data_IF_618058094611
#
_entry.id   IF_618058094611
#
_cell.length_a   1.000
_cell.length_b   1.000
_cell.length_c   1.000
_cell.angle_alpha   90.00
_cell.angle_beta   90.00
_cell.angle_gamma   90.00
#
_symmetry.space_group_name_H-M   'P 1'
#
loop_
_entity.id
_entity.type
_entity.pdbx_description
1 polymer ?
#
# COMPACT_ATOMS: atom_id res chain seq x y z
N UNK A 1 16.54 26.19 1.30
CA UNK A 1 17.48 25.19 1.43
C UNK A 1 17.93 23.75 0.49
N UNK A 2 16.96 24.25 -0.09
CA UNK A 2 17.21 22.79 -2.05
C UNK A 2 16.57 21.54 -1.68
N UNK A 3 15.92 21.54 -0.54
CA UNK A 3 15.32 20.04 0.07
C UNK A 3 14.29 19.80 -0.64
N UNK A 4 13.72 19.00 -1.19
CA UNK A 4 12.63 18.24 -1.71
C UNK A 4 12.02 17.86 -0.24
N UNK A 5 10.43 18.58 -0.12
CA UNK A 5 9.97 18.43 1.31
C UNK A 5 8.56 17.94 0.85
N UNK A 6 7.91 17.20 1.65
CA UNK A 6 6.69 16.19 1.39
C UNK A 6 5.41 16.56 2.59
N UNK A 7 4.45 16.82 2.01
CA UNK A 7 3.09 16.53 2.93
C UNK A 7 2.31 15.29 2.51
N UNK A 8 1.56 14.48 3.53
CA UNK A 8 0.58 13.84 3.48
C UNK A 8 -0.80 14.50 3.31
N UNK A 9 -1.06 14.86 2.12
CA UNK A 9 -2.46 15.85 1.97
C UNK A 9 -4.34 14.68 2.67
N UNK A 10 -3.74 13.44 2.98
CA UNK A 10 -5.04 12.89 3.30
C UNK A 10 -4.77 12.84 5.18
N UNK A 11 -6.15 12.90 5.72
CA UNK A 11 -6.11 12.85 6.91
C UNK A 11 -6.75 10.86 7.43
N UNK A 12 -6.78 10.12 6.93
CA UNK A 12 -6.98 8.67 7.12
C UNK A 12 -5.94 7.88 6.31
N UNK A 13 -6.16 6.72 6.51
CA UNK A 13 -6.23 5.68 6.25
C UNK A 13 -7.14 4.60 5.51
N UNK A 14 -7.04 4.27 4.18
CA UNK A 14 -8.15 3.49 3.35
C UNK A 14 -7.35 2.32 3.14
N UNK A 15 -7.19 1.75 3.97
CA UNK A 15 -5.79 0.19 3.98
C UNK A 15 -6.48 -0.86 3.88
N UNK A 16 -6.00 -1.96 3.00
CA UNK A 16 -6.51 -3.27 1.86
C UNK A 16 -6.91 -3.81 3.48
N UNK A 17 -7.88 -4.79 3.85
CA UNK A 17 -7.84 -5.12 5.45
C UNK A 17 -7.15 -6.60 5.12
N UNK A 18 -7.62 -7.50 4.32
CA UNK A 18 -7.48 -8.96 3.81
C UNK A 18 -5.36 -9.15 3.98
N UNK A 19 -5.15 -9.87 5.14
CA UNK A 19 -3.77 -9.45 5.58
C UNK A 19 -3.16 -9.28 6.33
N UNK A 20 -3.94 -8.14 6.87
CA UNK A 20 -3.20 -7.53 8.25
C UNK A 20 -3.97 -8.12 9.35
N UNK A 21 -2.36 -8.40 10.09
CA UNK A 21 -2.72 -9.38 11.63
C UNK A 21 -1.37 -8.76 12.73
N UNK A 22 -1.45 -9.06 13.54
CA UNK A 22 -0.76 -8.82 14.38
C UNK A 22 1.02 -9.33 14.13
N UNK A 23 1.09 -9.94 13.42
CA UNK A 23 2.37 -10.63 12.94
C UNK A 23 2.54 -9.43 11.82
N UNK A 24 1.50 -9.31 11.10
CA UNK A 24 2.17 -8.41 9.67
C UNK A 24 1.88 -6.87 9.69
N UNK A 25 1.16 -6.07 10.53
CA UNK A 25 0.89 -4.54 10.66
C UNK A 25 0.17 -4.78 12.45
N UNK A 26 0.69 -5.00 13.30
CA UNK A 26 0.25 -5.05 14.76
C UNK A 26 -0.38 -3.60 14.65
N UNK A 27 0.32 -2.64 14.14
CA UNK A 27 0.17 -1.08 14.38
C UNK A 27 -1.77 -0.81 13.63
N UNK A 28 -1.53 -1.35 12.33
CA UNK A 28 -2.82 -1.39 12.08
C UNK A 28 -4.22 -2.49 12.66
N UNK A 29 -3.68 -3.16 12.83
CA UNK A 29 -4.85 -3.87 13.67
C UNK A 29 -5.17 -3.37 15.38
N UNK A 30 -4.11 -1.97 15.99
CA UNK A 30 -4.82 -1.43 17.20
C UNK A 30 -5.15 -0.42 16.41
N UNK A 31 -5.10 0.37 15.42
CA UNK A 31 -6.00 1.64 14.63
C UNK A 31 -7.22 1.45 14.58
N UNK A 32 -7.80 0.14 13.89
CA UNK A 32 -9.07 -0.30 13.56
C UNK A 32 -9.92 -0.64 14.45
N UNK A 33 -9.67 -0.68 15.41
CA UNK A 33 -10.50 -1.33 16.72
C UNK A 33 -11.18 -0.52 16.99
N UNK A 34 -11.63 1.30 17.16
CA UNK A 34 -12.67 2.05 17.21
C UNK A 34 -12.51 3.18 15.89
N UNK A 35 -13.65 3.52 15.53
CA UNK A 35 -14.09 4.91 14.93
C UNK A 35 -13.70 4.01 13.51
N UNK A 36 -14.03 3.25 12.93
CA UNK A 36 -13.16 2.56 11.91
C UNK A 36 -14.33 2.30 11.20
N UNK A 37 -14.61 2.48 9.75
CA UNK A 37 -15.79 1.72 8.92
C UNK A 37 -15.19 1.08 8.20
N UNK A 38 -15.51 -0.46 8.00
CA UNK A 38 -15.00 -1.25 7.43
C UNK A 38 -16.34 -0.99 6.12
N UNK A 39 -15.61 -1.74 5.13
CA UNK A 39 -15.98 -2.30 3.55
C UNK A 39 -15.73 -3.62 3.45
N UNK A 40 -17.05 -4.36 2.92
CA UNK A 40 -16.38 -5.82 2.34
C UNK A 40 -15.95 -6.83 3.17
N UNK A 41 -15.48 -6.39 4.27
CA UNK A 41 -15.47 -7.34 5.11
C UNK A 41 -16.66 -8.57 5.67
N UNK A 42 -16.09 -9.61 6.29
CA UNK A 42 -17.05 -10.30 7.03
C UNK A 42 -17.53 -10.14 8.62
N UNK A 43 -18.20 -10.52 8.70
CA UNK A 43 -18.96 -9.91 10.35
C UNK A 43 -19.19 -11.29 11.11
N UNK A 44 -18.60 -11.07 12.02
CA UNK A 44 -18.81 -12.35 13.02
C UNK A 44 -20.06 -12.04 14.34
N UNK A 45 -20.35 -12.96 14.70
CA UNK A 45 -22.20 -13.13 15.30
C UNK A 45 -21.98 -12.62 16.62
N UNK A 46 -20.59 -12.35 17.38
CA UNK A 46 -20.63 -11.18 18.41
C UNK A 46 -20.06 -9.82 18.12
N UNK A 47 -20.27 -9.49 16.71
CA UNK A 47 -20.46 -7.75 15.86
C UNK A 47 -18.61 -7.35 15.87
N UNK A 48 -18.09 -8.61 15.35
CA UNK A 48 -16.96 -8.34 15.20
C UNK A 48 -16.23 -8.35 14.00
N UNK A 49 -15.17 -8.41 13.18
CA UNK A 49 -15.07 -8.24 11.84
C UNK A 49 -14.20 -9.55 11.09
N UNK A 50 -13.93 -10.13 10.26
CA UNK A 50 -13.48 -11.09 9.92
C UNK A 50 -12.48 -10.67 8.66
N UNK A 51 -11.57 -11.31 7.90
CA UNK A 51 -10.63 -10.98 6.44
C UNK A 51 -10.31 -12.60 6.64
N UNK A 52 -9.43 -12.57 5.79
CA UNK A 52 -8.18 -13.52 5.49
C UNK A 52 -6.93 -13.09 6.10
N UNK A 53 -6.56 -13.71 6.70
CA UNK A 53 -5.62 -13.58 7.30
C UNK A 53 -5.12 -12.77 8.31
N UNK A 54 -6.53 -12.28 9.22
CA UNK A 54 -6.52 -11.71 10.55
C UNK A 54 -5.33 -12.43 11.63
N UNK A 55 -5.45 -13.38 11.43
CA UNK A 55 -4.57 -14.46 12.57
C UNK A 55 -5.56 -15.90 12.42
N UNK A 56 -4.93 -16.55 13.42
CA UNK A 56 -5.67 -18.11 13.77
C UNK A 56 -6.71 -17.81 14.33
N UNK A 57 -7.72 -17.99 13.41
CA UNK A 57 -9.49 -18.77 13.99
C UNK A 57 -9.42 -18.71 15.53
N UNK A 58 -9.83 -17.49 16.25
CA UNK A 58 -10.59 -17.04 17.31
C UNK A 58 -10.79 -18.88 17.96
N UNK A 59 -9.78 -18.80 19.12
CA UNK A 59 -10.31 -20.00 19.86
C UNK A 59 -11.48 -19.85 20.23
N UNK A 60 -12.60 -20.44 19.56
CA UNK A 60 -13.60 -20.25 19.35
C UNK A 60 -14.54 -20.25 18.42
N UNK A 61 -14.23 -20.22 17.46
CA UNK A 61 -14.84 -20.02 15.74
C UNK A 61 -15.72 -21.40 15.47
N UNK A 62 -15.93 -22.53 16.74
CA UNK A 62 -16.89 -23.18 16.87
C UNK A 62 -18.08 -23.00 17.44
N UNK A 63 -18.19 -21.56 18.26
CA UNK A 63 -19.38 -20.84 18.77
C UNK A 63 -19.72 -19.88 18.04
N UNK A 64 -18.68 -18.95 17.31
CA UNK A 64 -18.68 -17.65 16.68
C UNK A 64 -19.33 -18.43 15.18
N UNK A 65 -20.29 -17.54 14.73
CA UNK A 65 -20.79 -17.84 13.01
C UNK A 65 -20.15 -17.03 12.19
N UNK A 66 -19.90 -16.73 11.05
CA UNK A 66 -19.56 -16.05 10.23
C UNK A 66 -20.09 -15.55 9.14
N UNK A 67 -20.60 -14.15 8.83
CA UNK A 67 -21.20 -13.58 7.47
C UNK A 67 -20.30 -13.11 6.27
N UNK A 68 -20.31 -13.54 5.38
CA UNK A 68 -19.07 -12.93 4.34
C UNK A 68 -19.64 -11.74 4.13
N UNK A 69 -18.58 -10.79 3.18
CA UNK A 69 -18.76 -9.68 2.25
C UNK A 69 -20.35 -9.70 1.74
N UNK A 70 -20.50 -11.10 1.15
CA UNK A 70 -21.48 -11.02 0.39
C UNK A 70 -23.13 -11.57 0.82
N UNK A 71 -22.91 -11.03 2.49
CA UNK A 71 -24.27 -11.23 3.49
C UNK A 71 -25.21 -12.74 3.84
N UNK A 72 -23.99 -13.76 3.16
CA UNK A 72 -24.39 -15.53 3.33
C UNK A 72 -23.54 -15.99 4.40
N UNK A 73 -23.64 -16.64 5.17
CA UNK A 73 -23.12 -17.54 6.20
C UNK A 73 -21.67 -18.39 5.15
N UNK A 74 -20.73 -18.41 6.23
CA UNK A 74 -19.44 -18.51 5.99
C UNK A 74 -18.99 -19.40 6.45
N UNK A 75 -18.12 -20.38 5.92
CA UNK A 75 -17.39 -21.50 6.59
C UNK A 75 -15.84 -22.01 6.04
N UNK A 76 -14.79 -22.40 6.36
CA UNK A 76 -13.63 -22.19 5.70
C UNK A 76 -13.80 -22.90 4.58
N UNK A 77 -14.66 -24.40 4.69
CA UNK A 77 -14.83 -25.55 3.67
C UNK A 77 -15.60 -25.34 2.21
N UNK A 78 -16.34 -23.84 2.22
CA UNK A 78 -17.40 -23.04 1.38
C UNK A 78 -15.76 -22.44 0.24
N UNK A 79 -14.27 -23.03 0.65
CA UNK A 79 -13.53 -22.20 -0.80
C UNK A 79 -13.64 -21.06 -1.46
N UNK A 80 -14.55 -19.89 -0.57
CA UNK A 80 -14.85 -19.07 -1.52
C UNK A 80 -13.86 -17.81 -0.08
N UNK A 81 -13.70 -16.72 -0.14
CA UNK A 81 -12.70 -16.07 0.21
C UNK A 81 -13.93 -15.28 1.60
N UNK A 82 -14.66 -15.03 3.32
CA UNK A 82 -15.17 -14.39 3.53
C UNK A 82 -15.14 -12.64 3.47
N UNK A 83 -14.30 -12.43 3.18
CA UNK A 83 -14.03 -10.94 2.53
C UNK A 83 -13.55 -10.83 1.42
N UNK A 84 -13.70 -9.38 0.97
CA UNK A 84 -13.48 -9.43 -0.53
C UNK A 84 -12.20 -9.01 -0.83
N UNK A 85 -11.60 -9.06 -1.68
CA UNK A 85 -9.61 -9.33 -1.44
C UNK A 85 -9.10 -8.00 -1.78
N UNK A 86 -10.28 -7.22 -2.37
CA UNK A 86 -9.79 -5.17 -1.89
C UNK A 86 -11.04 -4.84 -1.09
N UNK A 87 -11.31 -5.32 -0.13
CA UNK A 87 -12.04 -5.05 1.26
C UNK A 87 -10.96 -4.34 2.12
N UNK A 88 -11.74 -3.22 2.58
CA UNK A 88 -10.98 -1.74 3.02
C UNK A 88 -11.60 -1.33 4.95
N UNK A 89 -10.21 -1.27 5.27
CA UNK A 89 -10.75 -0.54 6.58
C UNK A 89 -10.38 0.97 5.98
N UNK A 90 -11.04 1.77 6.55
CA UNK A 90 -11.61 3.57 6.21
C UNK A 90 -11.26 4.05 7.96
N UNK A 91 -10.33 4.49 8.44
CA UNK A 91 -9.48 4.60 9.71
C UNK A 91 -9.23 6.45 9.76
N UNK A 92 -9.19 6.62 10.91
CA UNK A 92 -8.18 8.28 11.22
C UNK A 92 -6.69 8.23 11.70
N UNK A 93 -5.76 9.23 11.18
CA UNK A 93 -4.56 9.07 11.09
C UNK A 93 -4.62 9.29 12.34
N UNK A 94 -5.26 10.14 13.22
CA UNK A 94 -4.66 10.03 14.37
C UNK A 94 -4.49 8.92 15.43
N UNK A 95 -5.33 7.69 14.87
CA UNK A 95 -4.93 6.69 15.64
C UNK A 95 -3.80 5.59 15.76
N UNK A 96 -2.72 6.01 14.46
CA UNK A 96 -2.14 5.44 14.51
C UNK A 96 -1.13 5.91 15.84
N UNK A 97 -0.19 5.00 16.32
CA UNK A 97 0.23 4.73 17.21
C UNK A 97 1.61 5.03 17.34
N UNK A 98 1.88 5.12 15.86
CA UNK A 98 3.68 5.76 15.56
C UNK A 98 3.32 6.75 14.57
N UNK A 99 2.06 7.23 14.69
CA UNK A 99 1.99 8.56 13.77
C UNK A 99 3.50 9.63 14.26
N UNK A 100 4.01 10.18 12.90
CA UNK A 100 5.26 11.22 13.26
C UNK A 100 4.70 12.46 13.47
N UNK A 101 5.35 12.87 14.81
CA UNK A 101 4.92 14.50 15.71
C UNK A 101 4.78 15.52 14.05
N UNK A 102 5.98 15.47 12.92
CA UNK A 102 5.52 16.61 12.11
C UNK A 102 4.69 16.29 10.91
N UNK A 103 3.82 14.81 11.15
CA UNK A 103 2.57 14.64 10.26
C UNK A 103 2.01 15.54 9.69
N UNK A 104 1.36 16.97 10.03
CA UNK A 104 0.71 18.13 9.75
C UNK A 104 1.21 18.91 9.67
N UNK A 105 2.96 19.08 9.67
CA UNK A 105 3.96 20.06 9.76
C UNK A 105 3.20 20.97 8.66
N UNK A 106 2.86 22.10 8.57
CA UNK A 106 2.68 22.73 7.11
C UNK A 106 4.20 23.34 5.75
N UNK A 107 5.32 23.09 6.94
CA UNK A 107 6.09 22.93 6.05
C UNK A 107 6.97 21.96 4.88
N UNK A 108 6.42 20.46 5.87
CA UNK A 108 6.51 19.62 5.54
C UNK A 108 8.22 18.68 5.71
N UNK A 109 8.07 17.65 5.99
CA UNK A 109 8.98 16.90 5.74
C UNK A 109 10.24 16.70 4.84
N UNK A 110 11.52 17.02 5.16
CA UNK A 110 12.30 16.77 4.07
C UNK A 110 12.60 15.48 3.41
N UNK A 111 12.59 15.15 2.29
CA UNK A 111 13.21 13.67 1.50
C UNK A 111 14.20 13.31 0.86
N UNK A 112 15.00 12.56 1.74
CA UNK A 112 16.61 12.10 1.61
C UNK A 112 16.40 11.15 0.62
N UNK A 113 15.41 9.96 0.87
CA UNK A 113 15.96 8.65 -0.28
C UNK A 113 14.14 8.85 -0.89
N UNK A 114 13.98 8.14 -2.46
CA UNK A 114 12.55 8.09 -2.93
C UNK A 114 13.13 6.39 -3.45
N UNK A 115 11.98 5.56 -3.02
CA UNK A 115 11.84 4.10 -2.96
C UNK A 115 11.12 3.71 -4.01
N UNK A 116 10.96 2.95 -5.22
CA UNK A 116 10.22 2.68 -6.13
C UNK A 116 10.11 0.97 -5.58
N UNK A 117 9.73 0.21 -5.97
CA UNK A 117 9.19 -1.37 -6.32
C UNK A 117 7.68 -2.21 -6.46
N UNK A 118 7.70 -3.17 -7.18
CA UNK A 118 7.05 -4.13 -7.49
C UNK A 118 6.97 -5.30 -6.97
N UNK A 119 5.61 -6.22 -7.16
CA UNK A 119 5.87 -7.48 -7.10
C UNK A 119 6.66 -7.96 -7.97
N UNK A 120 7.68 -8.77 -8.25
CA UNK A 120 8.42 -9.21 -9.14
C UNK A 120 9.06 -10.91 -8.29
N UNK A 121 8.22 -11.98 -8.95
CA UNK A 121 8.80 -13.28 -8.20
C UNK A 121 10.03 -13.99 -8.78
N UNK A 122 10.74 -12.87 -9.96
CA UNK A 122 12.10 -13.77 -10.48
C UNK A 122 12.89 -12.39 -10.91
N UNK A 123 14.25 -12.17 -11.07
CA UNK A 123 14.90 -11.88 -11.04
C UNK A 123 15.40 -10.32 -11.23
N UNK A 124 14.39 -9.67 -9.95
CA UNK A 124 14.61 -8.02 -9.40
C UNK A 124 15.22 -8.14 -8.37
N UNK A 125 16.95 -7.72 -7.86
CA UNK A 125 17.10 -8.42 -6.07
C UNK A 125 16.24 -7.92 -5.23
N UNK A 126 16.45 -8.01 -4.24
CA UNK A 126 15.84 -7.23 -3.04
C UNK A 126 16.15 -6.02 -2.64
N UNK A 127 17.23 -5.49 -3.19
CA UNK A 127 17.61 -3.99 -3.26
C UNK A 127 18.84 -3.28 -4.38
N UNK A 128 18.54 -2.45 -4.94
CA UNK A 128 19.80 -1.67 -5.46
C UNK A 128 19.61 -0.06 -5.53
N UNK A 129 20.44 0.74 -5.58
CA UNK A 129 20.51 2.21 -5.48
C UNK A 129 20.86 2.47 -7.00
N UNK A 130 20.26 3.57 -7.57
CA UNK A 130 20.48 4.20 -9.04
C UNK A 130 21.43 5.11 -8.79
N UNK A 131 22.37 4.92 -10.27
CA UNK A 131 23.73 5.71 -10.23
C UNK A 131 23.48 7.02 -10.20
N UNK A 132 22.67 7.58 -10.61
CA UNK A 132 22.14 9.43 -10.41
C UNK A 132 20.48 9.29 -10.98
N UNK A 133 20.08 10.60 -10.55
CA UNK A 133 19.07 11.17 -10.87
C UNK A 133 18.06 10.23 -12.11
N UNK A 134 18.88 10.80 -13.30
CA UNK A 134 17.89 10.36 -14.66
C UNK A 134 18.45 8.57 -14.86
N UNK A 135 19.13 8.03 -13.91
CA UNK A 135 18.78 6.19 -14.20
C UNK A 135 17.53 6.15 -12.82
N UNK A 136 17.81 6.57 -12.05
CA UNK A 136 16.79 6.69 -10.91
C UNK A 136 15.48 7.42 -11.36
N UNK A 137 15.30 7.96 -12.53
CA UNK A 137 13.74 8.10 -13.32
C UNK A 137 13.48 6.96 -13.79
N UNK A 138 14.70 6.67 -14.40
CA UNK A 138 14.12 5.29 -15.82
C UNK A 138 14.09 4.47 -14.58
N UNK A 139 14.66 3.63 -13.70
CA UNK A 139 14.01 2.69 -12.50
C UNK A 139 12.79 3.23 -12.59
N UNK A 140 12.14 4.35 -12.09
CA UNK A 140 10.96 4.36 -11.92
C UNK A 140 9.73 4.18 -12.88
N UNK A 141 10.25 4.70 -14.42
CA UNK A 141 9.71 4.58 -15.66
C UNK A 141 9.65 3.18 -16.14
N UNK A 142 10.69 2.49 -15.61
CA UNK A 142 10.80 0.75 -15.88
C UNK A 142 10.14 -0.08 -14.93
N UNK A 143 9.41 0.27 -13.94
CA UNK A 143 9.25 -0.37 -13.08
C UNK A 143 7.49 -1.45 -13.27
N UNK A 144 7.42 -2.18 -13.15
CA UNK A 144 7.06 -3.63 -13.66
C UNK A 144 6.47 -4.57 -12.20
N UNK A 145 4.91 -4.68 -11.99
CA UNK A 145 4.65 -5.67 -10.98
C UNK A 145 3.34 -6.66 -11.43
N UNK A 146 3.39 -7.41 -11.04
CA UNK A 146 2.08 -8.48 -11.09
C UNK A 146 0.97 -7.50 -10.72
N UNK A 147 -0.26 -8.06 -11.67
CA UNK A 147 -1.27 -7.56 -11.15
C UNK A 147 -2.23 -7.66 -9.58
N UNK A 148 -2.71 -6.43 -8.87
CA UNK A 148 -3.17 -6.85 -8.06
C UNK A 148 -5.00 -6.80 -7.66
N UNK A 149 -5.75 -7.44 -7.05
CA UNK A 149 -7.22 -7.23 -6.66
C UNK A 149 -7.90 -5.44 -6.65
N UNK A 150 -6.92 -4.53 -6.29
CA UNK A 150 -7.06 -3.17 -6.37
C UNK A 150 -7.85 -2.43 -7.78
N UNK A 151 -7.77 -3.07 -9.18
CA UNK A 151 -8.24 -2.22 -9.95
C UNK A 151 -9.12 -4.04 -10.87
N UNK A 152 -9.78 -3.83 -12.18
CA UNK A 152 -9.89 -4.99 -12.84
C UNK A 152 -9.17 -6.35 -13.14
N UNK A 153 -8.05 -6.25 -13.30
CA UNK A 153 -7.17 -6.58 -13.65
C UNK A 153 -6.49 -7.99 -13.24
N UNK A 154 -7.22 -9.28 -13.85
CA UNK A 154 -7.19 -10.73 -13.24
C UNK A 154 -6.12 -11.13 -12.90
N UNK A 155 -5.64 -12.41 -12.43
CA UNK A 155 -4.66 -13.40 -12.48
C UNK A 155 -3.30 -12.51 -11.97
N UNK A 156 -1.74 -13.11 -11.83
CA UNK A 156 -0.65 -12.61 -11.63
C UNK A 156 0.39 -12.48 -12.63
N UNK A 157 -0.04 -11.94 -13.59
CA UNK A 157 0.53 -11.08 -14.95
C UNK A 157 0.73 -9.69 -14.33
N UNK A 158 2.67 -9.57 -14.83
CA UNK A 158 3.23 -8.91 -14.54
C UNK A 158 2.93 -7.32 -15.94
N UNK A 159 2.93 -6.53 -15.04
CA UNK A 159 2.28 -5.46 -16.26
C UNK A 159 3.45 -4.27 -15.57
N UNK A 160 3.28 -3.42 -16.70
CA UNK A 160 3.97 -2.13 -16.41
C UNK A 160 3.21 -0.97 -15.51
N UNK A 161 3.74 -0.34 -14.59
CA UNK A 161 3.41 0.50 -13.64
C UNK A 161 4.53 1.84 -13.34
N UNK A 162 4.78 2.19 -13.73
CA UNK A 162 5.63 3.57 -13.76
C UNK A 162 4.98 4.69 -12.81
N UNK A 163 6.28 4.34 -11.88
CA UNK A 163 5.88 5.56 -10.87
C UNK A 163 4.84 4.56 -9.76
N UNK A 164 4.69 3.68 -10.03
CA UNK A 164 3.20 3.22 -9.33
C UNK A 164 2.36 4.29 -9.55
N UNK A 165 1.68 4.71 -10.92
CA UNK A 165 1.58 6.37 -11.48
C UNK A 165 0.33 5.57 -12.64
N UNK A 166 0.42 4.52 -13.05
CA UNK A 166 -0.27 3.75 -13.95
C UNK A 166 -1.55 4.38 -14.17
N UNK A 167 -2.47 4.28 -13.52
CA UNK A 167 -4.02 4.49 -13.10
C UNK A 167 -4.54 6.06 -12.83
N UNK A 168 -3.01 6.47 -12.59
CA UNK A 168 -3.30 7.79 -11.56
C UNK A 168 -2.52 9.42 -12.66
N UNK A 169 -2.17 9.09 -13.60
CA UNK A 169 -1.66 9.97 -14.25
C UNK A 169 -3.04 11.14 -15.42
N UNK A 170 -2.54 12.31 -14.26
CA UNK A 170 -3.34 13.69 -14.86
C UNK A 170 -3.22 13.82 -16.02
N UNK A 171 -2.21 14.03 -16.98
CA UNK A 171 -1.57 14.35 -17.97
C UNK A 171 -0.64 13.52 -18.84
N UNK A 172 -0.17 13.66 -19.73
CA UNK A 172 0.95 12.86 -20.59
C UNK A 172 2.04 12.31 -19.49
N UNK A 173 2.52 11.00 -19.79
CA UNK A 173 3.15 10.40 -19.34
C UNK A 173 4.34 10.88 -19.67
N UNK A 174 5.11 11.00 -20.82
CA UNK A 174 6.26 11.46 -21.08
C UNK A 174 6.84 13.29 -20.89
N UNK A 175 5.44 14.22 -20.97
CA UNK A 175 5.79 14.75 -20.43
C UNK A 175 6.00 14.74 -18.56
N UNK A 176 5.55 13.85 -17.77
CA UNK A 176 5.43 13.31 -16.65
C UNK A 176 7.18 13.05 -16.38
N UNK A 177 7.89 12.16 -17.18
CA UNK A 177 9.19 11.81 -17.23
C UNK A 177 9.97 13.33 -17.44
N UNK A 178 9.83 14.02 -18.11
CA UNK A 178 10.21 15.30 -18.62
C UNK A 178 10.44 16.01 -17.36
N UNK A 179 9.20 16.23 -16.48
CA UNK A 179 8.88 17.01 -15.13
C UNK A 179 9.87 16.29 -14.17
N UNK A 180 9.68 15.10 -14.20
CA UNK A 180 10.69 14.78 -13.21
C UNK A 180 12.33 14.52 -13.57
N UNK A 181 12.70 14.47 -14.94
CA UNK A 181 14.12 14.95 -14.90
C UNK A 181 14.44 16.45 -15.34
N UNK A 182 13.26 17.43 -15.16
CA UNK A 182 13.85 18.29 -14.75
C UNK A 182 14.44 18.82 -13.85
N UNK A 183 14.27 17.84 -12.24
CA UNK A 183 14.68 18.63 -11.27
C UNK A 183 16.09 18.13 -11.33
N UNK A 184 16.64 17.58 -11.77
CA UNK A 184 18.06 17.42 -12.20
C UNK A 184 18.92 17.84 -12.95
N UNK A 185 18.08 18.82 -13.55
CA UNK A 185 18.51 20.42 -14.13
C UNK A 185 19.21 21.43 -13.52
N UNK A 186 17.85 21.32 -12.20
CA UNK A 186 18.04 22.80 -10.60
C UNK A 186 19.17 22.78 -10.31
N UNK A 187 19.71 24.04 -10.20
CA UNK A 187 20.78 24.43 -8.96
C UNK A 187 20.26 24.49 -7.93
N UNK A 188 21.52 23.67 -7.22
CA UNK A 188 20.89 24.58 -5.74
C UNK A 188 20.11 22.87 -5.31
N UNK A 189 19.37 22.50 -5.53
CA UNK A 189 18.43 21.33 -5.03
C UNK A 189 19.38 20.20 -4.57
N UNK A 190 18.99 19.99 -3.39
CA UNK A 190 19.17 18.18 -3.04
C UNK A 190 18.75 17.18 -3.01
N UNK A 191 18.64 16.11 -4.32
CA UNK A 191 18.10 15.65 -4.68
C UNK A 191 18.63 14.25 -4.11
N UNK A 192 16.98 13.46 -3.35
CA UNK A 192 16.98 12.26 -2.74
C UNK A 192 17.39 11.14 -3.35
N UNK A 193 18.08 10.16 -2.78
CA UNK A 193 18.76 9.02 -3.41
C UNK A 193 17.79 8.23 -3.70
N UNK A 194 17.80 7.32 -5.25
CA UNK A 194 16.07 6.98 -5.63
C UNK A 194 17.15 5.03 -5.29
N UNK A 195 16.45 4.58 -4.62
CA UNK A 195 16.38 3.04 -4.71
C UNK A 195 15.06 2.28 -5.25
N UNK A 196 15.07 0.75 -5.63
CA UNK A 196 14.11 0.55 -5.91
C UNK A 196 14.56 -1.00 -5.05
N UNK A 197 13.19 -1.85 -4.90
CA UNK A 197 13.04 -2.78 -3.46
C UNK A 197 12.62 -3.89 -4.32
N UNK A 198 12.52 -5.10 -4.14
CA UNK A 198 11.79 -6.17 -4.34
C UNK A 198 11.56 -6.78 -3.24
N UNK A 199 10.11 -6.90 -2.43
CA UNK A 199 9.92 -7.91 -1.15
C UNK A 199 9.18 -9.32 -1.87
N UNK A 200 8.89 -9.78 -3.02
CA UNK A 200 8.29 -10.71 -3.37
C UNK A 200 9.02 -11.81 -4.57
N UNK A 201 10.47 -11.49 -4.22
CA UNK A 201 11.11 -13.02 -4.41
C UNK A 201 10.82 -14.00 -4.23
N UNK A 202 10.57 -15.10 -4.82
CA UNK A 202 10.68 -16.25 -4.75
C UNK A 202 11.36 -17.31 -4.86
#
# INVERSE_FOLDING_TARGET
EGRLRAINPEFGFFGVAPGTSKSTNPIALDMVHENTIFTNVAETSDGDVYWEGIGEVIDGLHETSIRSWKNKRWSIDLGEPAAHPNSRFCTTIKQCSILDPEWNNPQGVPIEAIIFGGRRPEGVPLVYEAFDWQHGVFVGACMRSEATAAAEFKGKQIMHDPFAMRPFFGYNFGSYLAHWLSFGAKTGVHLPKIYHVNWFLR
#
